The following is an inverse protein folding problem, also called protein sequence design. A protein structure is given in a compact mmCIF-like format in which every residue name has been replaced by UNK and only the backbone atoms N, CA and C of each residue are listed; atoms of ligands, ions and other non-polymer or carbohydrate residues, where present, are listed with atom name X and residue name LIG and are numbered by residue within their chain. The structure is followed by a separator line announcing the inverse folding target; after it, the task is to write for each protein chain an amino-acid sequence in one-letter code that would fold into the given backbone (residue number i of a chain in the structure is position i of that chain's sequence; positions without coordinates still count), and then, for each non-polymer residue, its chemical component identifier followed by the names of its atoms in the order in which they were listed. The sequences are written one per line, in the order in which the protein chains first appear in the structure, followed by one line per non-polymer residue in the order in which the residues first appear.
data_IF_856556126919
#
_entry.id   IF_856556126919
#
_cell.length_a   1.000
_cell.length_b   1.000
_cell.length_c   1.000
_cell.angle_alpha   90.00
_cell.angle_beta   90.00
_cell.angle_gamma   90.00
#
_symmetry.space_group_name_H-M   'P 1'
#
loop_
_entity.id
_entity.type
_entity.pdbx_description
1 polymer ?
#
# COMPACT_ATOMS: atom_id res chain seq x y z
N UNK A 1 -15.87 -3.07 -13.48
CA UNK A 1 -16.31 -1.68 -12.98
C UNK A 1 -15.33 -1.17 -12.85
N UNK A 2 -14.50 0.19 -13.21
CA UNK A 2 -13.35 1.18 -12.65
C UNK A 2 -13.44 1.61 -11.21
N UNK A 3 -12.60 1.26 -10.75
CA UNK A 3 -12.65 2.25 -9.08
C UNK A 3 -11.41 3.30 -9.28
N UNK A 4 -11.47 4.66 -9.11
CA UNK A 4 -10.58 5.60 -9.02
C UNK A 4 -10.09 6.17 -8.04
N UNK A 5 -9.48 6.38 -7.29
CA UNK A 5 -8.87 7.45 -6.02
C UNK A 5 -7.97 8.41 -7.18
N UNK A 6 -8.25 9.42 -7.37
CA UNK A 6 -7.57 10.81 -8.27
C UNK A 6 -6.40 11.01 -7.09
N UNK A 7 -6.40 11.28 -5.79
CA UNK A 7 -5.28 11.83 -5.17
C UNK A 7 -5.29 11.04 -3.54
N UNK A 8 -4.60 10.34 -3.89
CA UNK A 8 -4.64 9.21 -2.15
C UNK A 8 -3.27 9.52 -1.52
N UNK A 9 -3.40 10.48 -0.27
CA UNK A 9 -2.75 11.14 0.48
C UNK A 9 -3.21 13.02 0.21
N UNK A 10 -3.91 13.32 0.34
CA UNK A 10 -4.72 14.46 0.19
C UNK A 10 -3.68 15.56 0.73
N UNK A 11 -3.59 15.31 2.31
CA UNK A 11 -2.87 16.12 3.19
C UNK A 11 -1.54 15.80 2.84
N UNK A 12 -1.12 14.95 2.01
CA UNK A 12 0.31 14.92 2.39
C UNK A 12 0.42 15.98 1.30
N UNK A 13 -0.03 15.62 -0.11
CA UNK A 13 -0.45 16.86 -1.52
C UNK A 13 -0.27 18.24 -1.26
N UNK A 14 -1.33 18.39 -0.58
CA UNK A 14 -1.42 20.10 0.06
C UNK A 14 -0.82 20.43 0.76
N UNK A 15 0.43 19.73 1.63
CA UNK A 15 1.54 20.14 1.97
C UNK A 15 2.91 20.02 1.92
N UNK A 16 3.15 19.65 0.17
CA UNK A 16 3.99 19.78 -0.50
C UNK A 16 4.91 18.54 0.05
N UNK A 17 3.93 17.36 1.11
CA UNK A 17 4.81 16.08 0.91
C UNK A 17 4.45 15.31 -0.17
N UNK A 18 6.15 14.42 -0.81
CA UNK A 18 5.37 13.83 -2.21
C UNK A 18 5.11 12.32 -2.27
N UNK A 19 3.98 12.07 -0.48
CA UNK A 19 3.60 10.93 -0.40
C UNK A 19 2.27 10.93 -0.75
N UNK A 20 1.81 11.13 -1.99
CA UNK A 20 0.54 10.64 -2.46
C UNK A 20 0.65 10.02 -3.95
N UNK A 21 -0.33 9.39 -4.21
CA UNK A 21 -0.63 8.55 -5.82
C UNK A 21 -1.68 8.74 -6.26
N UNK A 22 -1.97 8.18 -7.29
CA UNK A 22 -3.45 8.17 -8.37
C UNK A 22 -3.65 6.31 -7.94
N UNK A 23 -4.80 6.06 -7.58
CA UNK A 23 -5.50 4.66 -7.78
C UNK A 23 -5.82 4.19 -7.90
N UNK A 24 -6.07 3.28 -9.25
CA UNK A 24 -7.02 2.52 -10.36
C UNK A 24 -7.13 1.94 -10.52
N UNK A 25 -8.18 0.96 -10.13
CA UNK A 25 -8.49 -0.28 -10.33
C UNK A 25 -9.44 -1.03 -10.95
N UNK A 26 -9.36 -1.97 -11.88
CA UNK A 26 -10.37 -2.62 -13.01
C UNK A 26 -10.83 -3.77 -11.73
N UNK A 27 -12.17 -3.62 -11.66
CA UNK A 27 -12.84 -4.87 -10.80
C UNK A 27 -13.83 -5.55 -12.24
N UNK A 28 -13.40 -6.89 -11.91
CA UNK A 28 -14.74 -7.47 -12.54
C UNK A 28 -15.41 -8.60 -11.63
N UNK A 29 -16.72 -8.50 -11.94
CA UNK A 29 -17.99 -9.32 -11.26
C UNK A 29 -17.53 -10.56 -11.21
N UNK A 30 -18.04 -11.63 -9.86
CA UNK A 30 -17.57 -12.99 -9.83
C UNK A 30 -19.01 -13.50 -8.56
N UNK A 31 -19.03 -14.42 -8.64
CA UNK A 31 -19.86 -15.26 -7.48
C UNK A 31 -19.67 -14.66 -6.25
N UNK A 32 -19.09 -14.19 -5.59
CA UNK A 32 -18.87 -13.33 -4.24
C UNK A 32 -19.12 -11.97 -4.49
N UNK A 33 -19.22 -11.26 -5.50
CA UNK A 33 -19.34 -9.90 -5.60
C UNK A 33 -18.18 -9.42 -6.83
N UNK A 34 -17.62 -8.33 -6.62
CA UNK A 34 -16.73 -7.12 -7.22
C UNK A 34 -15.51 -7.73 -6.65
N UNK A 35 -14.35 -8.63 -7.59
CA UNK A 35 -12.97 -8.44 -7.25
C UNK A 35 -12.34 -7.68 -8.09
N UNK A 36 -10.67 -7.37 -7.50
CA UNK A 36 -9.75 -6.55 -8.37
C UNK A 36 -9.44 -7.30 -9.12
N UNK A 37 -8.76 -7.43 -10.66
CA UNK A 37 -8.34 -7.99 -11.48
C UNK A 37 -7.06 -7.16 -11.93
N UNK A 38 -7.33 -5.72 -11.87
CA UNK A 38 -6.15 -4.82 -12.37
C UNK A 38 -5.89 -3.89 -11.22
N UNK A 39 -4.62 -3.66 -11.10
CA UNK A 39 -4.32 -2.31 -10.14
C UNK A 39 -3.29 -1.67 -10.35
N UNK A 40 -3.40 -0.52 -10.40
CA UNK A 40 -2.27 0.57 -10.09
C UNK A 40 -1.80 1.86 -9.77
N UNK A 41 -1.03 1.87 -8.76
CA UNK A 41 -0.74 3.01 -8.13
C UNK A 41 0.66 3.89 -9.00
N UNK A 42 0.01 5.23 -8.96
CA UNK A 42 1.00 6.08 -10.05
C UNK A 42 1.69 7.05 -8.74
N UNK A 43 2.73 6.98 -8.01
CA UNK A 43 3.40 8.05 -7.39
C UNK A 43 3.91 9.25 -8.09
N UNK A 44 4.01 9.99 -9.38
CA UNK A 44 4.67 10.79 -9.77
C UNK A 44 5.86 11.38 -9.09
N UNK A 45 5.41 12.00 -8.12
CA UNK A 45 6.22 13.17 -6.76
C UNK A 45 7.55 12.25 -6.24
N UNK A 46 7.29 10.36 -6.41
CA UNK A 46 8.13 9.44 -6.20
C UNK A 46 8.98 9.42 -7.18
N UNK A 47 8.48 9.27 -8.41
CA UNK A 47 8.90 9.28 -9.56
C UNK A 47 8.84 7.23 -9.49
N UNK A 48 7.84 6.73 -9.39
CA UNK A 48 7.66 5.71 -8.88
C UNK A 48 6.01 4.71 -9.47
N UNK A 49 6.16 4.06 -9.80
CA UNK A 49 4.75 3.25 -10.23
C UNK A 49 4.78 2.01 -9.64
N UNK A 50 3.98 1.04 -9.84
CA UNK A 50 3.37 0.08 -9.23
C UNK A 50 1.97 -0.80 -9.76
N UNK A 51 2.55 -1.45 -10.55
CA UNK A 51 1.00 -2.12 -11.26
C UNK A 51 1.01 -3.82 -11.38
N UNK A 52 -0.57 -4.57 -11.33
CA UNK A 52 -0.36 -5.85 -11.20
C UNK A 52 -1.61 -6.07 -11.94
N UNK A 53 -2.25 -7.49 -12.81
CA UNK A 53 -2.95 -7.91 -12.99
C UNK A 53 -3.30 -9.19 -12.57
N UNK A 54 -4.31 -10.05 -12.18
CA UNK A 54 -4.63 -11.16 -12.56
C UNK A 54 -4.00 -11.93 -13.00
N UNK A 55 -2.97 -13.16 -12.27
CA UNK A 55 -2.41 -14.08 -13.42
C UNK A 55 -0.82 -13.53 -14.00
N UNK A 56 -0.60 -12.36 -14.10
CA UNK A 56 0.47 -11.43 -14.70
C UNK A 56 1.58 -11.45 -13.63
N UNK A 57 1.27 -11.63 -11.87
CA UNK A 57 2.12 -10.83 -10.79
C UNK A 57 1.92 -9.79 -10.89
N UNK A 58 2.71 -8.79 -10.07
CA UNK A 58 3.40 -7.53 -9.60
C UNK A 58 4.70 -7.21 -10.22
N UNK A 59 4.22 -5.75 -10.51
CA UNK A 59 5.57 -4.88 -11.00
C UNK A 59 5.80 -3.64 -10.32
N UNK A 60 7.14 -2.91 -10.39
CA UNK A 60 7.24 -1.78 -9.94
C UNK A 60 8.37 -1.30 -11.06
N UNK A 61 7.92 0.26 -11.43
CA UNK A 61 9.33 0.95 -12.19
C UNK A 61 8.69 1.94 -13.04
N UNK A 62 9.63 2.76 -13.89
CA UNK A 62 8.99 3.69 -14.19
C UNK A 62 8.87 3.54 -15.38
N UNK A 63 8.70 2.60 -16.17
CA UNK A 63 8.27 2.07 -17.72
C UNK A 63 8.00 0.44 -17.58
N UNK A 64 7.22 -0.33 -18.40
CA UNK A 64 6.82 -1.50 -18.75
C UNK A 64 8.46 -1.97 -18.98
N UNK A 65 8.90 -1.38 -19.70
CA UNK A 65 10.84 -1.35 -20.15
C UNK A 65 11.70 -1.51 -18.93
N UNK A 66 11.37 -1.19 -18.21
CA UNK A 66 12.33 -1.23 -17.00
C UNK A 66 11.66 -1.60 -15.67
N UNK A 67 10.82 -2.29 -15.83
CA UNK A 67 10.10 -2.95 -15.01
C UNK A 67 10.71 -4.19 -14.00
N UNK A 68 10.58 -3.88 -12.30
CA UNK A 68 10.88 -5.12 -11.44
C UNK A 68 9.87 -5.98 -10.88
N UNK A 69 10.08 -7.17 -10.95
CA UNK A 69 8.63 -8.03 -10.35
C UNK A 69 8.41 -8.03 -9.12
N UNK A 70 7.77 -7.64 -8.49
CA UNK A 70 7.94 -7.83 -7.13
C UNK A 70 7.52 -9.01 -6.50
N UNK A 71 7.90 -9.32 -5.42
CA UNK A 71 7.72 -10.51 -4.23
C UNK A 71 7.72 -9.61 -3.18
N UNK A 72 6.90 -10.46 -1.88
CA UNK A 72 6.90 -10.57 -0.96
C UNK A 72 7.94 -10.61 -0.23
N UNK A 73 8.34 -10.12 1.34
CA UNK A 73 9.11 -11.28 1.88
C UNK A 73 9.15 -12.71 2.02
N UNK A 74 9.83 -13.31 2.70
CA UNK A 74 9.87 -14.34 3.77
C UNK A 74 9.97 -14.21 4.72
N UNK A 75 9.83 -13.44 5.70
CA UNK A 75 9.92 -13.48 6.94
C UNK A 75 8.78 -14.01 7.37
N UNK A 76 8.89 -15.39 8.37
CA UNK A 76 8.21 -15.88 8.82
C UNK A 76 7.96 -15.92 10.63
N UNK A 77 8.88 -14.63 11.11
CA UNK A 77 8.39 -14.28 12.27
C UNK A 77 7.90 -13.00 12.50
N UNK A 78 7.25 -12.60 13.65
CA UNK A 78 6.88 -10.94 14.28
C UNK A 78 7.90 -10.43 14.58
N UNK A 79 8.77 -11.10 15.79
CA UNK A 79 9.97 -10.41 15.74
C UNK A 79 11.27 -9.84 15.03
N UNK A 80 11.18 -10.99 13.86
CA UNK A 80 11.66 -10.24 12.56
C UNK A 80 10.86 -9.41 11.26
N UNK A 81 10.10 -8.69 12.21
CA UNK A 81 9.13 -7.89 10.66
C UNK A 81 9.19 -6.48 11.30
N UNK A 82 9.03 -5.89 9.88
CA UNK A 82 9.21 -4.17 9.59
C UNK A 82 7.41 -4.09 9.21
N UNK A 83 7.18 -3.45 10.15
CA UNK A 83 5.66 -2.93 10.20
C UNK A 83 5.25 -1.70 10.01
N UNK A 84 4.45 -1.04 8.95
CA UNK A 84 4.01 0.04 8.91
C UNK A 84 2.50 0.17 8.89
N UNK A 85 2.20 1.36 8.99
CA UNK A 85 1.03 2.40 9.92
C UNK A 85 0.96 3.24 9.29
N UNK A 86 -0.48 4.27 9.17
CA UNK A 86 -0.34 5.95 9.01
C UNK A 86 -0.13 6.40 10.22
N UNK A 87 -1.37 6.85 11.03
CA UNK A 87 -1.52 7.22 12.43
C UNK A 87 -1.84 6.62 13.58
N UNK A 88 -1.66 7.16 15.12
CA UNK A 88 -2.45 5.81 16.14
C UNK A 88 -4.04 6.74 16.31
N UNK A 89 -4.32 8.24 16.34
CA UNK A 89 -5.17 8.22 16.57
C UNK A 89 -6.80 7.13 15.89
N UNK A 90 -6.83 6.87 14.96
CA UNK A 90 -8.25 6.27 14.44
C UNK A 90 -8.37 4.71 15.64
N UNK A 91 -6.83 4.49 15.65
CA UNK A 91 -6.96 3.39 16.69
C UNK A 91 -7.29 3.30 17.82
N UNK A 92 -6.67 4.62 18.75
CA UNK A 92 -7.05 5.08 19.94
C UNK A 92 -8.76 5.41 19.78
N UNK A 93 -9.24 6.08 18.94
CA UNK A 93 -11.17 6.26 18.82
C UNK A 93 -11.46 5.10 19.11
N UNK A 94 -11.13 4.11 18.21
CA UNK A 94 -11.61 2.18 18.17
C UNK A 94 -11.29 1.77 19.40
N UNK A 95 -10.30 2.39 20.55
CA UNK A 95 -10.44 1.54 21.82
C UNK A 95 -9.45 0.37 21.02
N UNK A 96 -8.43 0.34 20.29
CA UNK A 96 -7.51 -0.69 19.91
C UNK A 96 -6.10 -0.27 19.61
N UNK A 97 -5.98 0.95 20.49
CA UNK A 97 -4.55 1.28 20.15
C UNK A 97 -3.54 0.64 20.89
N UNK A 98 -4.23 0.05 22.66
CA UNK A 98 -3.25 -0.64 23.33
C UNK A 98 -2.49 -2.26 21.91
N UNK A 99 -3.34 -3.13 21.29
CA UNK A 99 -3.13 -4.04 20.48
C UNK A 99 -2.19 -3.63 19.27
N UNK A 100 -2.30 -2.23 18.82
CA UNK A 100 -1.42 -1.46 18.21
C UNK A 100 -0.14 -2.00 18.63
N UNK A 101 0.01 -0.73 19.56
CA UNK A 101 1.42 -0.83 20.57
C UNK A 101 1.99 -2.27 20.88
N UNK A 102 1.28 -3.23 21.28
CA UNK A 102 1.84 -4.65 21.25
C UNK A 102 2.40 -4.89 19.88
N UNK A 103 1.56 -5.00 19.32
CA UNK A 103 1.97 -4.82 17.79
C UNK A 103 3.96 -4.62 17.46
N UNK A 104 3.19 -3.33 17.48
CA UNK A 104 4.68 -2.51 17.36
C UNK A 104 5.96 -2.74 18.25
N UNK A 105 5.63 -3.53 19.13
CA UNK A 105 6.89 -3.53 20.29
C UNK A 105 7.03 -5.36 20.09
N UNK A 106 6.34 -6.19 19.55
CA UNK A 106 6.42 -7.01 18.95
C UNK A 106 7.23 -7.27 17.72
N UNK A 107 7.07 -6.50 17.14
CA UNK A 107 7.98 -6.31 15.80
C UNK A 107 9.42 -5.64 16.23
N UNK A 108 10.42 -6.34 14.71
CA UNK A 108 12.03 -5.64 14.61
C UNK A 108 11.96 -4.20 14.37
N UNK A 109 10.94 -3.38 13.59
CA UNK A 109 11.17 -2.12 12.74
C UNK A 109 9.66 -1.80 13.21
N UNK A 110 9.34 -0.24 13.11
CA UNK A 110 8.09 -0.01 12.85
C UNK A 110 8.53 1.71 12.59
N UNK A 111 7.52 1.81 10.95
CA UNK A 111 7.51 3.29 10.61
C UNK A 111 6.20 3.57 10.44
N UNK A 112 5.62 4.90 10.45
CA UNK A 112 4.89 5.56 10.09
C UNK A 112 4.28 6.40 8.65
N UNK A 113 4.33 5.62 7.51
CA UNK A 113 4.40 6.27 6.38
C UNK A 113 3.09 6.77 5.73
N UNK A 114 2.14 6.22 6.23
CA UNK A 114 0.80 6.82 5.39
C UNK A 114 0.26 6.04 4.72
N UNK A 115 -1.05 6.36 4.01
CA UNK A 115 -1.36 6.09 3.18
C UNK A 115 -1.13 4.75 2.32
N UNK A 116 -0.85 4.69 0.61
CA UNK A 116 -1.01 3.79 -0.17
C UNK A 116 0.41 2.86 -0.16
N UNK A 117 1.50 4.31 0.78
CA UNK A 117 3.18 3.39 0.91
C UNK A 117 3.32 2.40 1.08
N UNK A 118 3.18 2.41 2.67
CA UNK A 118 3.10 0.65 3.02
C UNK A 118 2.45 -0.42 2.52
N UNK A 119 1.72 -0.26 1.66
CA UNK A 119 0.97 -1.50 1.17
C UNK A 119 1.64 -1.79 -0.01
N UNK A 120 2.64 -1.12 -0.73
CA UNK A 120 3.34 -0.84 -2.04
C UNK A 120 5.29 -1.60 -1.35
N UNK A 121 5.16 -1.21 -0.22
CA UNK A 121 6.52 -2.06 0.62
C UNK A 121 6.53 -3.18 1.15
N UNK A 122 4.92 -3.86 0.87
CA UNK A 122 4.75 -5.08 1.33
C UNK A 122 5.11 -6.42 0.44
N UNK A 123 4.51 -5.53 -0.83
CA UNK A 123 4.06 -6.43 -2.01
C UNK A 123 5.58 -6.74 -2.99
#
# INVERSE_FOLDING_TARGET
RWVIDPIDGTKNYVRGVPVWATLISLMEAGEEGFRPVVGVVSAPALNRRWWAAKGAGAYTGRSLTSATRMQVSKVGRIADASFAFSSLSGWEEQGRLDGLLDLTRACWRTRGYGDFWPYMMVA
#
